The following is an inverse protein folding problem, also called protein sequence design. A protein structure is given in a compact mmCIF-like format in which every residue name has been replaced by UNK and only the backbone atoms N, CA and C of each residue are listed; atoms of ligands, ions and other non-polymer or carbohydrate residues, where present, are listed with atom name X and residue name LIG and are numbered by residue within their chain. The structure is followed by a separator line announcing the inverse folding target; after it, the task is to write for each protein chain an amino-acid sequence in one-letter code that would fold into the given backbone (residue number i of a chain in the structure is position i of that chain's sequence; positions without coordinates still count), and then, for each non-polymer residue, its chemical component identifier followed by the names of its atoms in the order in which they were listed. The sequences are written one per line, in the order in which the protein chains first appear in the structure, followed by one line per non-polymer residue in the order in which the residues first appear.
data_IF_121433583796
#
_entry.id   IF_121433583796
#
_cell.length_a   1.000
_cell.length_b   1.000
_cell.length_c   1.000
_cell.angle_alpha   90.00
_cell.angle_beta   90.00
_cell.angle_gamma   90.00
#
_symmetry.space_group_name_H-M   'P 1'
#
loop_
_entity.id
_entity.type
_entity.pdbx_description
1 polymer ?
#
# COMPACT_ATOMS: atom_id res chain seq x y z
N UNK A 1 8.92 -16.60 -12.50
CA UNK A 1 9.17 -16.35 -11.23
C UNK A 1 10.80 -16.46 -10.78
N UNK A 2 11.14 -15.52 -9.80
CA UNK A 2 12.13 -15.96 -9.28
C UNK A 2 12.19 -16.88 -7.73
N UNK A 3 13.59 -17.81 -7.49
CA UNK A 3 13.53 -18.45 -6.33
C UNK A 3 13.08 -17.73 -5.39
N UNK A 4 12.84 -18.21 -3.91
CA UNK A 4 12.06 -17.87 -3.07
C UNK A 4 13.39 -17.08 -2.10
N UNK A 5 13.83 -16.16 -1.52
CA UNK A 5 14.60 -15.72 -0.57
C UNK A 5 13.80 -15.88 0.54
N UNK A 6 14.65 -16.30 1.57
CA UNK A 6 14.22 -16.96 3.32
C UNK A 6 14.58 -16.29 4.12
N UNK A 7 14.34 -16.03 5.62
CA UNK A 7 14.57 -15.39 6.61
C UNK A 7 13.74 -16.25 7.09
N UNK A 8 13.95 -15.92 8.68
CA UNK A 8 13.57 -16.27 10.02
C UNK A 8 11.64 -15.75 9.69
N UNK A 9 11.80 -15.10 9.74
CA UNK A 9 10.26 -14.32 9.65
C UNK A 9 9.34 -14.79 8.57
N UNK A 10 9.45 -15.50 7.27
CA UNK A 10 9.18 -15.62 6.11
C UNK A 10 9.97 -15.50 4.99
N UNK A 11 9.34 -15.14 3.85
CA UNK A 11 10.18 -15.41 2.38
C UNK A 11 9.40 -14.54 1.53
N UNK A 12 10.18 -14.22 0.85
CA UNK A 12 9.44 -13.32 -0.61
C UNK A 12 10.75 -14.26 -2.12
N UNK A 13 9.57 -13.04 -2.78
CA UNK A 13 10.03 -13.74 -4.31
C UNK A 13 9.84 -12.45 -5.43
N UNK A 14 10.18 -12.46 -6.47
CA UNK A 14 9.98 -11.09 -7.75
C UNK A 14 9.04 -12.42 -8.70
N UNK A 15 7.67 -11.95 -8.91
CA UNK A 15 7.13 -12.18 -10.21
C UNK A 15 7.04 -11.15 -10.61
N UNK A 16 6.80 -11.46 -12.39
CA UNK A 16 6.63 -11.00 -13.58
C UNK A 16 6.43 -11.52 -14.66
N UNK A 17 5.89 -10.97 -15.88
CA UNK A 17 5.24 -11.14 -17.36
C UNK A 17 6.81 -9.95 -18.19
N UNK A 18 6.71 -11.23 -19.20
CA UNK A 18 7.26 -10.49 -20.04
C UNK A 18 6.99 -9.17 -20.23
N UNK A 19 7.85 -8.17 -20.83
CA UNK A 19 7.26 -6.69 -21.41
C UNK A 19 5.89 -6.84 -22.42
N UNK A 20 5.50 -6.03 -22.12
CA UNK A 20 4.19 -5.62 -23.80
C UNK A 20 4.53 -4.85 -25.21
N UNK A 21 3.80 -4.64 -25.57
CA UNK A 21 4.70 -3.75 -26.51
C UNK A 21 5.13 -2.16 -26.30
N UNK A 22 4.39 -1.91 -25.69
CA UNK A 22 4.76 -0.60 -25.03
C UNK A 22 5.78 -0.52 -24.08
N UNK A 23 6.84 -1.89 -23.56
CA UNK A 23 7.75 -2.09 -22.64
C UNK A 23 7.49 -2.07 -21.40
N UNK A 24 6.28 -2.36 -20.80
CA UNK A 24 5.66 -1.96 -19.71
C UNK A 24 5.56 -3.32 -19.05
N UNK A 25 5.98 -3.60 -18.09
CA UNK A 25 6.28 -5.27 -17.29
C UNK A 25 5.76 -4.76 -15.88
N UNK A 26 4.12 -6.12 -15.97
CA UNK A 26 3.78 -6.23 -14.86
C UNK A 26 4.43 -6.85 -13.95
N UNK A 27 4.83 -6.53 -12.69
CA UNK A 27 5.46 -7.44 -11.71
C UNK A 27 4.94 -7.32 -10.50
N UNK A 28 5.51 -8.02 -9.35
CA UNK A 28 5.20 -8.05 -7.88
C UNK A 28 6.37 -8.90 -7.29
N UNK A 29 6.82 -8.08 -6.01
CA UNK A 29 6.86 -8.59 -4.61
C UNK A 29 6.22 -9.71 -3.99
N UNK A 30 6.39 -11.05 -3.98
CA UNK A 30 5.05 -12.21 -3.29
C UNK A 30 5.88 -11.80 -1.87
N UNK A 31 5.30 -11.98 -1.00
CA UNK A 31 5.74 -11.63 0.16
C UNK A 31 5.11 -12.55 1.11
N UNK A 32 5.67 -13.84 2.04
CA UNK A 32 4.61 -14.60 2.74
C UNK A 32 5.56 -14.46 4.77
N UNK A 33 5.26 -13.54 4.95
CA UNK A 33 5.01 -13.77 6.72
C UNK A 33 4.78 -15.14 7.08
N UNK A 34 5.72 -15.40 8.55
CA UNK A 34 5.41 -17.04 8.75
C UNK A 34 4.21 -16.70 10.03
N UNK A 35 3.44 -17.47 10.65
CA UNK A 35 2.55 -17.96 11.19
C UNK A 35 2.96 -16.86 12.75
N UNK A 36 2.20 -15.71 12.82
CA UNK A 36 2.28 -14.50 14.13
C UNK A 36 3.60 -13.58 13.71
N UNK A 37 4.00 -13.97 12.47
CA UNK A 37 4.28 -12.39 11.76
C UNK A 37 4.15 -11.68 10.64
N UNK A 38 4.58 -10.08 11.08
CA UNK A 38 4.29 -9.80 10.39
C UNK A 38 5.37 -8.82 8.95
N UNK A 39 4.74 -7.85 7.76
CA UNK A 39 5.47 -7.30 7.11
C UNK A 39 4.66 -6.16 7.04
N UNK A 40 5.19 -5.10 6.72
CA UNK A 40 4.17 -3.64 6.63
C UNK A 40 3.79 -2.82 5.32
N UNK A 41 2.98 -2.05 5.22
CA UNK A 41 2.26 -1.55 4.57
C UNK A 41 3.46 -0.29 4.42
N UNK A 42 2.89 0.24 3.39
CA UNK A 42 3.99 1.34 2.29
C UNK A 42 4.42 2.83 3.72
N UNK A 43 3.21 3.24 4.67
CA UNK A 43 3.34 3.76 5.66
C UNK A 43 3.13 3.18 6.72
N UNK A 44 4.08 2.72 7.73
CA UNK A 44 4.26 1.47 8.51
C UNK A 44 3.11 2.00 10.27
N UNK A 45 3.57 3.10 10.33
CA UNK A 45 3.34 3.98 11.73
C UNK A 45 5.00 4.11 12.32
N UNK A 46 4.85 3.86 13.55
CA UNK A 46 5.93 4.81 14.04
C UNK A 46 7.00 3.98 14.41
N UNK A 47 6.90 2.19 14.06
CA UNK A 47 7.91 1.81 13.87
C UNK A 47 8.34 0.26 13.52
N UNK A 48 7.89 0.63 12.18
CA UNK A 48 7.98 -0.18 11.15
C UNK A 48 8.72 0.42 10.00
N UNK A 49 9.34 -1.00 9.11
CA UNK A 49 10.31 -0.37 8.25
C UNK A 49 9.27 -0.93 6.81
N UNK A 50 8.99 -0.10 6.14
CA UNK A 50 8.48 0.23 5.09
C UNK A 50 8.97 -0.94 3.77
N UNK A 51 7.99 -1.50 2.92
CA UNK A 51 9.28 -2.28 1.93
C UNK A 51 9.55 -1.29 0.85
N UNK A 52 10.64 -1.53 0.45
CA UNK A 52 11.18 -0.91 -0.87
C UNK A 52 11.58 -1.34 -1.56
N UNK A 53 11.90 -1.27 -2.66
CA UNK A 53 12.23 -2.23 -3.94
C UNK A 53 13.18 -0.90 -5.31
N UNK A 54 14.11 -1.18 -5.44
CA UNK A 54 15.10 -0.89 -6.46
C UNK A 54 15.66 -1.20 -7.27
N UNK A 55 16.13 -1.31 -8.54
CA UNK A 55 16.22 -1.51 -9.42
C UNK A 55 17.60 -1.21 -9.81
N UNK A 56 18.74 -2.42 -9.98
CA UNK A 56 20.35 -1.89 -10.03
C UNK A 56 20.12 -0.67 -11.23
N UNK A 57 21.24 -0.07 -10.83
CA UNK A 57 21.82 1.45 -11.63
C UNK A 57 22.58 0.82 -13.08
N UNK A 58 21.95 1.74 -14.07
CA UNK A 58 21.95 1.39 -15.71
C UNK A 58 21.42 -0.12 -16.05
N UNK A 59 20.21 -0.18 -15.85
CA UNK A 59 19.10 -1.25 -15.71
C UNK A 59 18.59 -1.09 -16.77
N UNK A 60 18.27 -1.55 -18.11
CA UNK A 60 16.84 -0.95 -18.96
C UNK A 60 15.91 -1.47 -18.61
N UNK A 61 15.88 -1.78 -17.03
CA UNK A 61 14.35 -1.49 -16.61
C UNK A 61 14.52 -0.49 -15.26
N UNK A 62 13.48 0.17 -15.49
CA UNK A 62 12.59 1.60 -14.09
C UNK A 62 11.82 0.90 -13.53
N UNK A 63 11.15 1.02 -12.36
CA UNK A 63 10.51 1.04 -11.12
C UNK A 63 9.24 2.50 -11.11
N UNK A 64 8.34 2.22 -12.40
CA UNK A 64 7.35 3.12 -12.00
C UNK A 64 6.44 3.63 -10.53
N UNK A 65 6.37 2.23 -10.18
CA UNK A 65 5.11 2.42 -9.05
C UNK A 65 4.88 0.82 -8.58
N UNK A 66 4.85 1.43 -6.41
CA UNK A 66 4.48 -0.06 -6.22
C UNK A 66 2.84 0.15 -6.03
N UNK A 67 2.31 -0.82 -5.90
CA UNK A 67 0.92 -0.88 -5.68
C UNK A 67 0.76 -1.40 -4.45
N UNK A 68 -0.39 -0.93 -3.63
CA UNK A 68 0.04 -1.95 -2.10
C UNK A 68 -2.06 -2.43 -1.80
N UNK A 69 -1.74 -3.62 -1.78
CA UNK A 69 -2.90 -4.47 -1.39
C UNK A 69 -3.71 -3.44 -0.06
N UNK A 70 -5.12 -3.54 0.24
CA UNK A 70 -4.86 -3.30 1.46
C UNK A 70 -4.73 -3.92 2.50
N UNK A 71 -4.06 -2.93 3.85
CA UNK A 71 -3.47 -3.55 5.02
C UNK A 71 -4.19 -3.58 5.91
N UNK A 72 -4.08 -4.50 7.04
CA UNK A 72 -4.78 -4.14 8.84
C UNK A 72 -4.15 -3.73 9.05
N UNK A 73 -4.79 -2.71 10.15
CA UNK A 73 -4.31 -1.61 10.99
C UNK A 73 -4.57 -2.39 12.41
N UNK A 74 -3.22 -2.43 12.73
CA UNK A 74 -3.27 -3.01 14.38
C UNK A 74 -3.09 -1.86 15.09
N UNK A 75 -4.11 -1.84 16.02
CA UNK A 75 -4.35 -0.74 16.93
C UNK A 75 -4.56 -1.63 18.88
N UNK A 76 -3.65 -1.66 19.84
CA UNK A 76 -3.89 -2.57 20.98
C UNK A 76 -3.60 -1.44 22.38
N UNK A 77 -3.44 0.14 21.70
CA UNK A 77 -3.42 1.26 22.79
C UNK A 77 -1.67 1.68 23.20
N UNK A 78 -1.02 0.85 22.44
CA UNK A 78 0.58 0.72 22.57
C UNK A 78 1.17 0.86 21.57
N UNK A 79 0.82 0.00 20.50
CA UNK A 79 1.32 -0.13 19.35
C UNK A 79 0.63 0.06 18.21
N UNK A 80 1.07 0.89 17.58
CA UNK A 80 -0.11 0.70 16.07
C UNK A 80 0.79 0.51 15.06
N UNK A 81 0.65 -0.76 13.94
CA UNK A 81 0.93 -0.81 12.95
C UNK A 81 0.07 -1.22 11.55
N UNK A 82 0.46 -0.41 10.55
CA UNK A 82 -0.39 -1.04 9.36
C UNK A 82 0.70 -1.70 8.79
N UNK A 83 -0.34 -3.12 8.74
CA UNK A 83 0.44 -4.15 8.35
C UNK A 83 0.11 -5.38 7.57
N UNK A 84 0.80 -6.50 7.00
CA UNK A 84 -0.17 -7.67 6.75
C UNK A 84 0.59 -9.19 7.18
N UNK A 85 -0.67 -9.53 7.93
CA UNK A 85 -0.25 -10.43 8.63
C UNK A 85 -0.18 -11.94 8.18
N UNK A 86 -0.65 -12.00 6.75
CA UNK A 86 -0.96 -12.90 5.63
C UNK A 86 0.04 -12.58 4.49
N UNK A 87 0.06 -13.81 4.09
CA UNK A 87 0.67 -14.05 2.62
C UNK A 87 0.46 -12.56 1.60
N UNK A 88 0.83 -11.35 1.40
CA UNK A 88 0.75 -10.30 0.89
C UNK A 88 1.64 -10.24 -0.87
N UNK A 89 0.72 -9.73 -1.51
CA UNK A 89 1.99 -9.38 -3.38
C UNK A 89 1.44 -7.98 -3.33
N UNK A 90 2.49 -7.29 -3.30
CA UNK A 90 2.86 -5.79 -4.01
C UNK A 90 2.78 -5.87 -5.57
N UNK A 91 1.78 -5.27 -6.08
CA UNK A 91 2.14 -5.50 -7.19
C UNK A 91 3.27 -4.06 -8.14
N UNK A 92 3.91 -4.43 -8.88
CA UNK A 92 4.86 -3.54 -9.69
C UNK A 92 4.88 -3.02 -10.96
N UNK A 93 4.46 -1.57 -11.29
CA UNK A 93 4.69 -1.55 -12.31
C UNK A 93 6.24 -0.95 -12.38
N UNK A 94 6.47 -2.19 -13.98
CA UNK A 94 7.91 -1.70 -14.20
C UNK A 94 8.25 -1.55 -15.76
N UNK A 95 8.94 -0.91 -16.43
CA UNK A 95 9.70 -0.23 -17.80
C UNK A 95 10.72 -0.97 -18.41
N UNK A 96 10.71 -1.27 -19.09
CA UNK A 96 11.73 -1.51 -20.22
C UNK A 96 12.04 -0.68 -21.18
N UNK A 97 13.34 -0.34 -21.34
CA UNK A 97 14.02 0.61 -22.42
C UNK A 97 14.69 -0.43 -23.89
N UNK A 98 13.19 -0.65 -24.36
CA UNK A 98 13.60 -1.28 -25.74
C UNK A 98 13.37 -2.71 -25.71
N UNK A 99 12.95 -3.32 -27.62
CA UNK A 99 12.79 -4.67 -28.07
C UNK A 99 13.23 -5.64 -27.38
N UNK A 100 13.89 -6.38 -26.82
CA UNK A 100 14.70 -7.24 -26.35
C UNK A 100 14.62 -8.36 -25.14
N UNK A 101 15.49 -9.08 -25.07
CA UNK A 101 15.36 -10.08 -23.73
C UNK A 101 15.63 -9.07 -22.84
N UNK A 102 14.89 -9.40 -21.50
CA UNK A 102 15.08 -8.19 -20.24
C UNK A 102 15.27 -8.86 -19.39
N UNK A 103 15.90 -8.90 -18.32
CA UNK A 103 16.54 -8.68 -17.25
C UNK A 103 16.32 -7.60 -15.85
N UNK A 104 15.32 -8.19 -14.83
CA UNK A 104 15.45 -7.38 -13.65
C UNK A 104 16.32 -8.00 -12.61
N UNK A 105 16.72 -6.72 -12.81
CA UNK A 105 18.09 -6.95 -11.13
C UNK A 105 17.17 -5.86 -10.27
N UNK A 106 16.43 -6.43 -9.09
CA UNK A 106 16.13 -5.54 -8.29
C UNK A 106 16.62 -6.42 -6.93
N UNK A 107 16.59 -5.29 -6.03
CA UNK A 107 16.74 -4.92 -4.80
C UNK A 107 15.68 -4.97 -4.10
N UNK A 108 14.79 -5.84 -3.20
CA UNK A 108 13.93 -5.92 -2.15
C UNK A 108 14.26 -5.38 -0.82
N UNK A 109 13.86 -4.40 -0.26
CA UNK A 109 14.12 -4.54 1.39
C UNK A 109 13.19 -3.74 2.39
N UNK A 110 12.57 -5.04 3.50
CA UNK A 110 11.33 -4.94 3.79
C UNK A 110 11.43 -5.18 5.41
N UNK A 111 11.03 -4.64 6.19
CA UNK A 111 10.61 -5.07 7.66
C UNK A 111 10.18 -6.77 7.42
N UNK A 112 10.48 -7.41 8.50
CA UNK A 112 10.10 -8.89 8.87
C UNK A 112 9.84 -8.71 10.67
N UNK A 113 8.66 -8.69 10.89
CA UNK A 113 8.29 -8.69 12.67
C UNK A 113 7.55 -9.49 13.07
N UNK A 114 7.99 -9.69 14.66
CA UNK A 114 7.17 -10.39 15.85
C UNK A 114 7.08 -9.32 16.70
N UNK A 115 8.43 -9.66 17.83
CA UNK A 115 8.31 -9.26 18.91
C UNK A 115 9.62 -7.90 18.57
N UNK A 116 10.42 -8.11 17.38
CA UNK A 116 11.07 -7.30 17.60
C UNK A 116 11.01 -6.60 15.44
N UNK A 117 11.56 -5.67 14.93
CA UNK A 117 11.33 -5.67 13.88
C UNK A 117 12.73 -6.28 13.18
N UNK A 118 12.87 -7.24 12.42
CA UNK A 118 13.86 -7.64 11.47
C UNK A 118 14.18 -6.78 9.93
N UNK A 119 15.14 -6.44 9.90
CA UNK A 119 15.60 -6.21 8.26
C UNK A 119 15.35 -6.81 6.95
N UNK A 120 14.78 -7.62 6.28
CA UNK A 120 15.02 -9.06 5.46
C UNK A 120 15.07 -8.00 4.01
N UNK A 121 16.38 -8.11 3.52
CA UNK A 121 17.10 -7.54 1.95
C UNK A 121 17.17 -8.96 1.41
N UNK A 122 16.78 -9.09 -0.24
CA UNK A 122 17.04 -9.74 -0.75
C UNK A 122 17.46 -9.17 -2.26
N UNK A 123 18.55 -10.06 -3.19
CA UNK A 123 18.74 -9.23 -4.74
C UNK A 123 17.80 -10.36 -5.59
N UNK A 124 16.82 -9.84 -6.27
CA UNK A 124 16.14 -11.17 -7.41
C UNK A 124 16.92 -10.69 -8.69
N UNK A 125 17.11 -11.31 -9.48
CA UNK A 125 17.59 -11.26 -10.97
C UNK A 125 16.58 -12.30 -11.32
N UNK A 126 15.76 -11.80 -12.51
CA UNK A 126 15.06 -12.79 -13.09
C UNK A 126 15.08 -12.49 -14.83
N UNK A 127 15.43 -13.19 -15.73
CA UNK A 127 15.25 -13.26 -16.73
C UNK A 127 13.91 -13.06 -17.66
N UNK A 128 13.64 -12.48 -18.31
CA UNK A 128 12.01 -12.13 -19.05
C UNK A 128 12.24 -12.63 -20.45
N UNK A 129 11.64 -14.20 -20.94
CA UNK A 129 11.56 -14.42 -22.08
C UNK A 129 10.62 -13.79 -23.09
N UNK A 130 10.20 -14.14 -24.31
CA UNK A 130 9.60 -13.20 -25.25
C UNK A 130 7.90 -13.17 -24.84
N UNK A 131 7.45 -12.15 -25.55
CA UNK A 131 6.15 -11.73 -24.53
C UNK A 131 4.88 -12.92 -25.06
N UNK A 132 5.71 -13.79 -26.38
CA UNK A 132 4.95 -14.76 -27.08
C UNK A 132 4.54 -16.51 -25.79
N UNK A 133 5.64 -16.07 -24.80
CA UNK A 133 5.61 -17.57 -24.21
C UNK A 133 4.59 -17.10 -22.92
N UNK A 134 3.71 -18.05 -22.63
CA UNK A 134 2.68 -18.16 -22.01
C UNK A 134 3.09 -18.27 -20.49
N UNK A 135 2.76 -17.50 -20.03
CA UNK A 135 2.67 -17.61 -18.16
C UNK A 135 1.76 -17.26 -17.09
N UNK A 136 0.59 -18.49 -17.27
CA UNK A 136 -0.30 -18.51 -16.41
C UNK A 136 -0.60 -18.69 -15.10
N UNK A 137 0.25 -19.09 -14.52
CA UNK A 137 0.75 -18.80 -12.72
C UNK A 137 1.19 -17.34 -12.26
N UNK A 138 2.09 -16.94 -12.84
CA UNK A 138 2.40 -15.70 -12.86
C UNK A 138 0.77 -14.21 -12.92
N UNK A 139 0.16 -14.86 -14.11
CA UNK A 139 -0.84 -14.07 -14.80
C UNK A 139 -2.01 -14.05 -13.59
N UNK A 140 -2.13 -15.12 -12.82
CA UNK A 140 -2.96 -15.54 -11.72
C UNK A 140 -2.62 -14.89 -10.81
N UNK A 141 -1.32 -15.12 -10.39
CA UNK A 141 -0.98 -13.95 -9.26
C UNK A 141 -1.15 -12.72 -9.33
N UNK A 142 -0.38 -12.39 -10.29
CA UNK A 142 -0.39 -10.61 -10.40
C UNK A 142 -2.13 -10.22 -10.34
N UNK A 143 -3.02 -10.75 -11.32
CA UNK A 143 -4.78 -10.76 -11.32
C UNK A 143 -4.98 -10.93 -9.72
N UNK A 144 -4.87 -12.14 -9.00
CA UNK A 144 -5.07 -11.79 -7.19
C UNK A 144 -4.51 -10.61 -6.31
N UNK A 145 -3.20 -10.41 -6.91
CA UNK A 145 -2.62 -9.29 -6.32
C UNK A 145 -3.25 -7.72 -6.60
N UNK A 146 -3.81 -7.39 -7.85
CA UNK A 146 -4.56 -6.82 -8.16
C UNK A 146 -6.04 -6.28 -7.99
N UNK A 147 -6.67 -7.35 -7.46
CA UNK A 147 -8.05 -7.39 -6.91
C UNK A 147 -7.71 -7.41 -5.50
N UNK A 148 -7.02 -7.12 -4.79
CA UNK A 148 -6.76 -6.78 -3.36
C UNK A 148 -6.38 -5.39 -3.23
N UNK A 149 -6.41 -4.58 -4.21
CA UNK A 149 -5.94 -3.13 -4.54
C UNK A 149 -7.29 -2.06 -3.65
N UNK A 150 -6.93 -1.43 -2.76
CA UNK A 150 -7.54 -0.64 -2.54
C UNK A 150 -8.75 0.21 -3.63
N UNK A 151 -9.79 0.32 -3.66
CA UNK A 151 -10.67 0.82 -5.26
C UNK A 151 -10.22 2.45 -4.88
N UNK A 152 -10.70 3.09 -6.39
CA UNK A 152 -10.75 4.45 -6.38
C UNK A 152 -12.25 4.95 -5.81
N UNK A 153 -12.32 6.36 -5.77
CA UNK A 153 -13.34 6.85 -5.22
C UNK A 153 -14.61 6.41 -5.86
N UNK A 154 -15.94 6.48 -5.45
CA UNK A 154 -16.98 6.28 -6.44
C UNK A 154 -18.25 6.88 -5.78
N UNK A 155 -19.38 6.91 -6.73
CA UNK A 155 -20.10 7.67 -6.26
C UNK A 155 -20.79 7.72 -5.06
N UNK A 156 -20.93 5.80 -4.28
CA UNK A 156 -21.99 5.60 -2.92
C UNK A 156 -20.82 5.40 -2.17
N UNK A 157 -19.08 5.50 -2.49
CA UNK A 157 -17.83 5.59 -1.37
C UNK A 157 -16.73 6.42 -1.59
N UNK A 158 -16.62 7.80 -1.23
CA UNK A 158 -15.95 8.79 -1.23
C UNK A 158 -15.75 9.88 -0.45
N UNK A 159 -14.04 10.71 -0.09
CA UNK A 159 -14.48 11.46 0.48
C UNK A 159 -14.75 13.25 -0.65
N UNK A 160 -16.17 13.25 0.07
CA UNK A 160 -17.12 14.49 -0.35
C UNK A 160 -16.21 16.04 -0.08
N UNK A 161 -15.56 15.73 1.70
CA UNK A 161 -14.94 17.37 1.85
C UNK A 161 -13.68 17.14 2.52
N UNK A 162 -12.98 18.23 3.05
CA UNK A 162 -12.04 18.07 4.11
C UNK A 162 -11.68 19.18 4.46
N UNK A 163 -11.34 19.06 5.18
CA UNK A 163 -10.44 20.38 5.99
C UNK A 163 -9.42 20.69 6.76
N UNK A 164 -8.43 21.23 6.52
CA UNK A 164 -7.52 21.42 7.45
C UNK A 164 -7.70 22.17 8.86
N UNK A 165 -7.87 22.32 10.02
CA UNK A 165 -7.91 23.27 11.34
C UNK A 165 -6.35 24.07 11.30
N UNK A 166 -6.88 25.24 11.66
CA UNK A 166 -6.19 26.51 11.26
C UNK A 166 -4.70 26.17 11.70
N UNK A 167 -4.94 25.69 13.91
CA UNK A 167 -4.03 25.22 14.06
C UNK A 167 -3.12 23.89 13.79
N UNK A 168 -3.35 23.30 12.74
CA UNK A 168 -3.19 22.01 11.60
C UNK A 168 -2.97 20.73 12.87
N UNK A 169 -4.21 20.59 14.06
CA UNK A 169 -3.66 20.08 15.02
C UNK A 169 -5.25 18.36 14.51
N UNK A 170 -6.04 19.14 13.81
CA UNK A 170 -7.00 18.57 13.17
C UNK A 170 -7.42 18.96 12.06
N UNK A 171 -7.88 17.55 11.04
CA UNK A 171 -8.17 17.37 9.67
C UNK A 171 -9.28 16.69 9.90
N UNK A 172 -10.90 17.56 9.75
CA UNK A 172 -12.41 17.06 9.28
C UNK A 172 -12.61 16.45 8.32
N UNK A 173 -13.35 15.74 8.12
CA UNK A 173 -13.57 14.62 6.27
C UNK A 173 -15.18 14.68 6.75
N UNK A 174 -15.69 14.71 5.59
CA UNK A 174 -17.07 14.63 4.91
C UNK A 174 -16.86 13.22 4.38
N UNK A 175 -17.91 12.42 4.43
CA UNK A 175 -17.36 10.78 3.19
C UNK A 175 -18.97 10.41 2.83
N UNK A 176 -18.94 10.16 2.14
CA UNK A 176 -20.11 9.14 1.45
C UNK A 176 -19.85 7.71 1.97
N UNK A 177 -20.36 7.21 2.12
CA UNK A 177 -20.37 5.81 2.83
C UNK A 177 -21.09 4.75 2.00
N UNK A 178 -20.38 3.31 1.69
CA UNK A 178 -21.80 2.32 1.17
C UNK A 178 -22.79 2.39 2.25
N UNK A 179 -24.23 2.46 1.47
CA UNK A 179 -25.17 2.05 2.36
C UNK A 179 -24.79 0.28 3.20
N UNK A 180 -25.22 0.67 3.76
CA UNK A 180 -25.32 -0.60 5.21
C UNK A 180 -26.29 -1.78 4.31
N UNK A 181 -25.44 -2.86 3.94
CA UNK A 181 -25.84 -4.35 3.53
C UNK A 181 -24.92 -5.82 4.21
N UNK A 182 -25.78 -6.95 3.67
CA UNK A 182 -24.81 -7.94 4.01
C UNK A 182 -23.69 -8.32 3.43
N UNK A 183 -22.55 -7.49 5.03
CA UNK A 183 -21.25 -7.48 4.07
C UNK A 183 -20.46 -6.66 5.12
N UNK A 184 -21.54 -5.28 6.03
CA UNK A 184 -20.97 -4.38 7.05
C UNK A 184 -20.17 -4.73 7.64
N UNK A 185 -19.26 -3.49 8.15
CA UNK A 185 -18.89 -3.00 9.54
C UNK A 185 -19.77 -3.26 10.27
N UNK A 186 -19.34 -3.74 11.60
CA UNK A 186 -20.29 -3.19 13.18
C UNK A 186 -19.66 -2.32 13.37
N UNK A 187 -18.95 -1.35 13.32
CA UNK A 187 -18.33 -0.07 13.49
C UNK A 187 -18.37 0.95 12.57
N UNK A 188 -17.66 2.03 13.30
CA UNK A 188 -17.03 2.94 12.37
C UNK A 188 -16.10 2.94 11.10
N UNK A 189 -16.33 3.17 10.52
CA UNK A 189 -14.83 2.77 9.02
C UNK A 189 -13.61 2.92 9.74
N UNK A 190 -12.36 2.31 9.29
CA UNK A 190 -11.17 2.39 9.58
C UNK A 190 -10.23 3.71 8.35
N UNK A 191 -9.83 4.46 9.31
CA UNK A 191 -9.37 5.87 8.03
C UNK A 191 -7.66 6.20 8.51
N UNK A 192 -7.50 6.07 7.54
CA UNK A 192 -5.84 6.31 7.65
C UNK A 192 -5.35 7.39 6.71
N UNK A 193 -4.98 8.16 6.83
CA UNK A 193 -4.56 9.81 6.28
C UNK A 193 -2.60 9.15 6.01
N UNK A 194 -2.45 9.25 4.93
CA UNK A 194 -0.76 9.32 4.87
C UNK A 194 -0.42 10.65 4.32
N UNK A 195 0.10 11.22 5.29
CA UNK A 195 0.61 13.20 5.06
C UNK A 195 1.98 13.07 4.73
N UNK A 196 2.92 13.86 4.77
CA UNK A 196 4.33 13.86 4.33
C UNK A 196 4.74 12.23 4.71
N UNK A 197 6.01 11.80 3.54
CA UNK A 197 6.74 10.81 3.63
C UNK A 197 6.89 10.21 5.33
N UNK A 198 6.36 9.17 5.74
CA UNK A 198 6.61 9.01 6.85
C UNK A 198 5.77 9.06 7.92
N UNK A 199 4.37 9.64 7.99
CA UNK A 199 3.75 10.17 8.48
C UNK A 199 2.19 9.33 8.43
N UNK A 200 1.53 8.89 8.95
CA UNK A 200 0.15 8.29 8.93
C UNK A 200 -0.24 8.65 9.99
N UNK A 201 -2.04 8.91 9.88
CA UNK A 201 -2.65 9.94 10.81
C UNK A 201 -3.87 8.68 10.51
N UNK A 202 -4.16 8.56 12.28
CA UNK A 202 -5.30 6.95 11.88
C UNK A 202 -6.22 7.24 13.38
N UNK A 203 -5.54 8.56 14.66
CA UNK A 203 -6.48 8.25 15.51
C UNK A 203 -7.87 9.58 15.25
N UNK A 204 -9.16 9.32 14.97
CA UNK A 204 -10.29 9.17 14.73
C UNK A 204 -10.44 9.94 15.77
N UNK A 205 -11.29 11.23 15.55
CA UNK A 205 -11.90 11.51 16.58
C UNK A 205 -13.65 11.64 16.83
N UNK A 206 -14.68 11.09 17.48
CA UNK A 206 -15.85 11.20 16.92
C UNK A 206 -16.61 10.36 16.11
N UNK A 207 -16.78 10.81 14.55
CA UNK A 207 -17.42 9.89 13.54
C UNK A 207 -19.17 10.02 14.04
N UNK A 208 -19.72 10.24 13.07
CA UNK A 208 -21.12 10.35 12.99
C UNK A 208 -21.86 10.44 11.97
N UNK A 209 -22.44 9.29 11.85
CA UNK A 209 -22.90 8.82 10.21
C UNK A 209 -24.49 9.04 10.33
N UNK A 210 -24.74 9.65 9.32
CA UNK A 210 -26.41 10.43 9.03
C UNK A 210 -26.76 9.93 7.48
N UNK A 211 -27.24 8.85 7.33
CA UNK A 211 -27.77 7.93 6.21
C UNK A 211 -26.39 7.28 5.59
N UNK A 212 -25.87 7.72 4.52
CA UNK A 212 -24.83 7.34 3.41
C UNK A 212 -23.76 8.61 4.42
N UNK A 213 -24.14 9.58 4.72
CA UNK A 213 -23.16 10.78 5.01
C UNK A 213 -22.67 10.17 6.61
N UNK A 214 -20.76 10.36 6.60
CA UNK A 214 -20.07 10.16 7.58
C UNK A 214 -19.32 11.34 8.10
N UNK A 215 -19.73 11.80 9.17
CA UNK A 215 -18.50 12.74 9.34
C UNK A 215 -17.47 12.76 10.75
N UNK A 216 -16.08 12.98 10.34
CA UNK A 216 -15.27 12.67 11.51
C UNK A 216 -14.09 13.71 11.59
N UNK A 217 -13.31 13.99 12.52
CA UNK A 217 -12.03 14.46 12.74
C UNK A 217 -11.07 13.07 12.64
N UNK A 218 -9.83 13.59 11.98
CA UNK A 218 -8.48 12.72 12.36
C UNK A 218 -7.59 13.77 13.06
N UNK A 219 -7.15 13.04 14.41
CA UNK A 219 -6.05 14.20 15.22
C UNK A 219 -4.69 13.98 14.09
N UNK A 220 -4.17 14.91 13.75
CA UNK A 220 -2.87 15.51 13.19
C UNK A 220 -1.81 15.65 14.02
N UNK A 221 -0.71 14.74 14.57
CA UNK A 221 -0.01 14.71 14.78
C UNK A 221 1.21 15.33 14.84
N UNK A 222 2.47 14.92 14.94
CA UNK A 222 3.60 15.80 14.62
C UNK A 222 3.65 15.89 13.32
N UNK A 223 3.85 17.14 12.57
CA UNK A 223 4.11 17.42 11.20
C UNK A 223 5.86 17.41 11.67
N UNK A 224 6.43 17.26 10.27
CA UNK A 224 7.69 18.08 10.04
C UNK A 224 7.93 19.24 10.37
N UNK A 225 9.10 19.66 10.83
CA UNK A 225 9.37 21.34 11.24
C UNK A 225 9.21 22.27 9.78
N UNK A 226 8.94 23.30 10.14
CA UNK A 226 8.57 24.10 9.02
C UNK A 226 7.02 23.84 8.18
N UNK A 227 6.76 22.50 8.47
CA UNK A 227 5.75 22.06 7.13
C UNK A 227 4.45 22.88 6.88
N UNK A 228 4.78 23.34 5.16
CA UNK A 228 4.10 23.90 4.42
C UNK A 228 2.87 23.16 3.95
N UNK A 229 1.51 22.65 4.77
CA UNK A 229 0.27 22.44 3.82
C UNK A 229 -0.33 22.95 2.33
N UNK A 230 -0.12 24.13 1.99
CA UNK A 230 -0.35 24.58 0.83
C UNK A 230 0.49 23.63 -0.39
N UNK A 231 -0.55 23.82 -1.49
CA UNK A 231 0.23 22.60 -2.84
C UNK A 231 -0.20 21.41 -2.41
N UNK A 232 0.03 20.71 -0.92
CA UNK A 232 0.42 19.30 -0.71
C UNK A 232 -0.97 18.75 -1.27
N UNK A 233 -0.52 17.62 -1.19
CA UNK A 233 -1.70 15.83 -1.20
C UNK A 233 -1.28 14.93 -0.37
N UNK A 234 -1.98 14.70 0.43
CA UNK A 234 -2.04 13.74 1.11
C UNK A 234 -2.84 12.85 0.78
N UNK A 235 -2.52 11.34 0.62
CA UNK A 235 -3.04 10.20 1.00
C UNK A 235 -4.33 10.16 1.96
N UNK A 236 -5.43 9.00 1.51
CA UNK A 236 -6.41 8.45 2.30
C UNK A 236 -6.80 7.57 2.08
N UNK A 237 -6.99 6.42 2.91
CA UNK A 237 -7.20 5.13 2.92
C UNK A 237 -8.92 4.63 3.76
N UNK A 238 -9.65 4.80 3.68
CA UNK A 238 -10.90 4.13 3.88
C UNK A 238 -10.96 3.03 3.64
N UNK A 239 -11.28 2.28 4.87
CA UNK A 239 -11.64 0.96 5.19
C UNK A 239 -13.28 0.08 5.76
N UNK A 240 -14.26 -0.03 5.31
CA UNK A 240 -15.31 -0.09 5.73
C UNK A 240 -15.96 -1.45 4.86
N UNK A 241 -15.62 -2.60 6.09
CA UNK A 241 -16.14 -3.58 5.91
C UNK A 241 -15.05 -4.25 5.15
N UNK A 242 -15.78 -4.91 4.01
CA UNK A 242 -14.98 -5.43 3.29
C UNK A 242 -14.75 -4.50 2.00
N UNK A 243 -15.43 -3.11 2.04
CA UNK A 243 -15.09 -2.20 1.06
C UNK A 243 -13.59 -1.29 1.70
N UNK A 244 -12.87 -1.17 0.30
CA UNK A 244 -11.51 -0.27 0.72
C UNK A 244 -11.77 0.77 -0.25
N UNK A 245 -11.74 2.12 -0.34
CA UNK A 245 -10.69 2.94 -1.15
C UNK A 245 -9.88 4.05 -0.44
N UNK A 246 -9.28 4.25 -1.86
CA UNK A 246 -7.93 4.99 -1.51
C UNK A 246 -8.18 6.51 -2.66
N UNK A 247 -7.97 7.35 -2.30
CA UNK A 247 -7.67 8.67 -2.58
C UNK A 247 -7.06 9.66 -2.13
N UNK A 248 -6.93 10.56 -2.92
CA UNK A 248 -5.93 12.09 -2.44
C UNK A 248 -6.63 13.36 -2.25
N UNK A 249 -6.32 14.01 -0.97
CA UNK A 249 -6.73 15.18 -0.26
C UNK A 249 -5.74 16.03 -1.05
N UNK A 250 -6.15 17.52 -1.43
CA UNK A 250 -5.49 18.14 -1.93
C UNK A 250 -5.67 19.81 -1.25
N UNK A 251 -4.56 19.99 -0.46
CA UNK A 251 -4.59 21.57 0.15
C UNK A 251 -4.17 22.61 -0.88
N UNK A 252 -5.08 23.52 -1.11
CA UNK A 252 -4.80 25.23 -1.34
C UNK A 252 -3.83 25.61 -0.83
#
# INVERSE_FOLDING_TARGET
MSAWADNEGGRMRLVALAPDAAGKIRAALQIEPKPGWITYWKEPGGNGIPPQVTIAAGSAVTLDAIAYPVPKHFFNGAIEDIAYDAPVTLPLSLKAAGKGPVEIDALAFIGICRDICIPFQANFQLKLGPAIQSHPEEETILRAADARLPQPPSTDFDVTAHAMSPDRKTLSLTLVLPAKGSGESKGPPDIIVTGPSGYAFTKQIGGKRDGASFKVDVAIGKLPDNYDISGKRWGVLVIDGARAMETTLAFD
#
